data_IF_397633657902
#
_entry.id   IF_397633657902
#
_cell.length_a   1.000
_cell.length_b   1.000
_cell.length_c   1.000
_cell.angle_alpha   90.00
_cell.angle_beta   90.00
_cell.angle_gamma   90.00
#
_symmetry.space_group_name_H-M   'P 1'
#
loop_
_entity.id
_entity.type
_entity.pdbx_description
1 polymer ?
#
# COMPACT_ATOMS: atom_id res chain seq x y z
N UNK A 1 7.50 -11.57 3.81
CA UNK A 1 6.26 -11.79 3.30
C UNK A 1 5.97 -12.06 1.79
N UNK A 2 4.99 -12.81 1.13
CA UNK A 2 4.82 -12.87 0.12
C UNK A 2 3.11 -12.58 -0.45
N UNK A 3 2.92 -12.33 -1.40
CA UNK A 3 1.31 -11.90 -1.36
C UNK A 3 0.75 -13.09 -2.69
N UNK A 4 -0.40 -13.44 -2.54
CA UNK A 4 -0.97 -14.13 -3.90
C UNK A 4 -0.88 -13.79 -4.77
N UNK A 5 -0.43 -13.76 -6.42
CA UNK A 5 -0.71 -12.72 -7.49
C UNK A 5 -2.27 -12.94 -7.71
N UNK A 6 -2.82 -13.99 -7.69
CA UNK A 6 -4.92 -13.83 -7.45
C UNK A 6 -5.00 -12.63 -6.69
N UNK A 7 -4.54 -12.97 -5.66
CA UNK A 7 -4.75 -11.51 -4.83
C UNK A 7 -4.85 -10.47 -5.50
N UNK A 8 -3.26 -9.91 -6.14
CA UNK A 8 -3.04 -8.77 -6.25
C UNK A 8 -3.39 -8.31 -7.52
N UNK A 9 -3.76 -9.30 -8.53
CA UNK A 9 -4.77 -9.06 -9.78
C UNK A 9 -6.24 -8.89 -9.47
N UNK A 10 -7.10 -9.36 -8.56
CA UNK A 10 -8.40 -9.54 -7.84
C UNK A 10 -8.05 -7.61 -7.44
N UNK A 11 -7.68 -7.12 -6.90
CA UNK A 11 -7.50 -5.90 -6.20
C UNK A 11 -7.06 -5.01 -7.59
N UNK A 12 -6.57 -4.94 -8.15
CA UNK A 12 -6.07 -4.08 -9.33
C UNK A 12 -6.66 -2.97 -9.91
N UNK A 13 -7.93 -3.46 -10.12
CA UNK A 13 -8.99 -2.72 -10.64
C UNK A 13 -9.08 -1.59 -9.79
N UNK A 14 -9.80 -1.97 -8.16
CA UNK A 14 -10.07 -0.98 -7.12
C UNK A 14 -8.75 -0.32 -6.69
N UNK A 15 -7.56 -0.64 -6.67
CA UNK A 15 -6.34 0.36 -6.87
C UNK A 15 -6.57 1.26 -7.60
N UNK A 16 -6.21 1.06 -9.15
CA UNK A 16 -6.27 2.23 -10.39
C UNK A 16 -7.36 3.06 -10.07
N UNK A 17 -8.54 2.66 -9.48
CA UNK A 17 -9.57 3.63 -9.42
C UNK A 17 -9.49 4.75 -8.46
N UNK A 18 -8.84 4.03 -7.16
CA UNK A 18 -9.07 4.75 -5.65
C UNK A 18 -7.93 5.90 -5.78
N UNK A 19 -6.58 5.87 -6.67
CA UNK A 19 -6.05 6.99 -6.67
C UNK A 19 -5.78 7.94 -6.67
N UNK A 20 -5.62 8.61 -5.46
CA UNK A 20 -5.66 10.13 -5.34
C UNK A 20 -5.64 11.22 -6.99
N UNK A 21 -6.15 11.80 -7.13
CA UNK A 21 -6.25 12.59 -8.61
C UNK A 21 -4.98 13.91 -8.05
N UNK A 22 -5.14 14.67 -7.20
CA UNK A 22 -4.15 15.75 -7.03
C UNK A 22 -3.06 15.60 -6.41
N UNK A 23 -2.53 14.17 -5.65
CA UNK A 23 -1.17 14.17 -5.57
C UNK A 23 -0.34 13.52 -6.81
N UNK A 24 -1.37 12.83 -7.73
CA UNK A 24 -0.90 12.58 -9.09
C UNK A 24 -0.67 13.30 -10.07
N UNK A 25 -1.37 14.36 -10.02
CA UNK A 25 -1.28 15.98 -10.61
C UNK A 25 0.06 16.45 -10.70
N UNK A 26 0.05 16.66 -9.47
CA UNK A 26 1.38 17.26 -8.68
C UNK A 26 2.69 16.40 -9.05
N UNK A 27 2.55 15.38 -9.28
CA UNK A 27 3.74 14.40 -9.38
C UNK A 27 3.85 14.67 -11.17
N UNK A 28 3.12 14.03 -11.97
CA UNK A 28 3.00 14.55 -13.16
C UNK A 28 3.34 16.56 -13.54
N UNK A 29 3.14 17.52 -12.66
CA UNK A 29 3.70 18.45 -13.33
C UNK A 29 5.40 18.45 -12.26
N UNK A 30 5.66 18.15 -11.63
CA UNK A 30 7.16 18.20 -10.97
C UNK A 30 7.60 17.22 -12.13
N UNK A 31 7.37 16.11 -12.29
CA UNK A 31 8.01 14.94 -13.46
C UNK A 31 8.22 15.85 -14.79
N UNK A 32 7.72 15.81 -15.01
CA UNK A 32 7.75 17.44 -16.58
C UNK A 32 8.63 17.52 -17.15
N UNK A 33 9.36 17.50 -18.00
CA UNK A 33 10.85 17.49 -18.71
C UNK A 33 11.69 16.82 -18.27
N UNK A 34 11.71 16.02 -17.10
CA UNK A 34 12.66 15.35 -16.24
C UNK A 34 12.45 13.87 -16.58
N UNK A 35 13.78 13.75 -17.16
CA UNK A 35 14.24 11.99 -16.93
C UNK A 35 14.44 11.25 -15.95
N UNK A 36 13.53 10.75 -15.35
CA UNK A 36 13.37 10.13 -13.75
C UNK A 36 14.06 8.46 -13.94
N UNK A 37 15.22 8.52 -12.49
CA UNK A 37 15.16 6.98 -12.45
C UNK A 37 14.15 6.88 -11.18
N UNK A 38 12.96 5.69 -11.61
CA UNK A 38 11.81 5.43 -10.40
C UNK A 38 12.24 4.25 -9.76
N UNK A 39 12.05 4.20 -8.94
CA UNK A 39 12.22 2.78 -8.03
C UNK A 39 11.22 2.70 -7.27
N UNK A 40 10.35 1.37 -7.69
CA UNK A 40 8.84 0.91 -6.80
C UNK A 40 9.12 0.15 -5.93
N UNK A 41 9.30 0.39 -4.76
CA UNK A 41 9.71 -0.78 -3.67
C UNK A 41 8.24 -1.57 -3.28
N UNK A 42 8.59 -2.74 -3.31
CA UNK A 42 7.61 -4.00 -3.08
C UNK A 42 6.98 -3.55 -4.39
N UNK A 43 6.77 -3.57 -5.34
CA UNK A 43 6.27 -3.86 -6.58
C UNK A 43 5.26 -4.48 -7.02
N UNK A 44 5.22 -6.18 -6.28
CA UNK A 44 4.63 -7.15 -6.71
C UNK A 44 4.66 -7.19 -8.10
N UNK A 45 3.54 -7.70 -8.61
CA UNK A 45 2.98 -7.75 -10.35
C UNK A 45 3.11 -6.57 -10.73
N UNK A 46 3.93 -5.14 -10.29
CA UNK A 46 4.31 -4.09 -11.22
C UNK A 46 3.18 -2.91 -11.40
N UNK A 47 1.55 -3.68 -10.44
CA UNK A 47 0.77 -2.20 -10.44
C UNK A 47 0.89 -1.10 -10.83
N UNK A 48 2.06 -0.57 -9.64
CA UNK A 48 2.13 0.95 -9.84
C UNK A 48 2.91 1.76 -11.16
N UNK A 49 3.67 0.84 -11.59
CA UNK A 49 4.69 0.92 -13.14
C UNK A 49 3.33 1.20 -14.03
N UNK A 50 2.44 -0.16 -14.07
CA UNK A 50 1.00 0.28 -14.53
C UNK A 50 0.16 1.09 -14.53
N UNK A 51 -0.10 1.65 -13.57
CA UNK A 51 -0.79 2.96 -13.51
C UNK A 51 0.06 4.26 -13.85
N UNK A 52 1.59 4.37 -14.11
CA UNK A 52 2.35 5.59 -13.79
C UNK A 52 3.49 5.81 -14.68
N UNK A 53 3.60 4.57 -15.25
CA UNK A 53 4.49 4.47 -16.79
C UNK A 53 3.81 5.63 -17.73
N UNK A 54 2.56 5.56 -18.60
CA UNK A 54 2.49 6.67 -19.26
C UNK A 54 2.15 7.66 -18.69
N UNK A 55 2.27 8.40 -17.57
CA UNK A 55 2.20 9.44 -16.66
C UNK A 55 3.23 10.09 -16.71
N UNK A 56 4.44 8.94 -16.87
CA UNK A 56 5.76 9.54 -16.33
C UNK A 56 6.55 9.52 -17.64
N UNK A 57 6.31 10.09 -19.20
CA UNK A 57 7.19 10.00 -20.03
C UNK A 57 8.13 9.65 -19.94
N UNK A 58 9.18 8.72 -20.38
CA UNK A 58 10.76 8.79 -20.43
C UNK A 58 11.41 8.40 -19.23
N UNK A 59 10.96 8.33 -17.67
CA UNK A 59 11.35 7.39 -17.01
C UNK A 59 11.63 6.20 -16.80
N UNK A 60 12.79 5.65 -16.26
CA UNK A 60 13.58 4.51 -16.43
C UNK A 60 13.01 3.67 -14.76
N UNK A 61 12.35 2.98 -14.95
CA UNK A 61 11.67 2.10 -13.75
C UNK A 61 12.62 0.79 -13.24
N UNK A 62 12.83 0.41 -12.28
CA UNK A 62 13.39 -0.43 -11.57
C UNK A 62 12.70 -0.98 -10.59
N UNK A 63 11.88 -1.73 -10.05
CA UNK A 63 10.98 -2.75 -9.75
C UNK A 63 11.78 -3.64 -8.88
N UNK A 64 11.58 -3.74 -7.66
CA UNK A 64 12.09 -3.53 -6.59
C UNK A 64 10.76 -4.80 -5.61
N UNK A 65 10.81 -6.55 -5.51
CA UNK A 65 10.63 -7.12 -4.22
C UNK A 65 11.36 -8.01 -4.23
N UNK A 66 10.95 -8.95 -2.61
CA UNK A 66 12.28 -10.07 -2.33
C UNK A 66 11.46 -11.10 -3.26
N UNK A 67 10.40 -11.28 -3.97
CA UNK A 67 9.52 -12.55 -4.18
C UNK A 67 9.76 -12.85 -5.67
N UNK A 68 10.89 -13.83 -6.08
CA UNK A 68 10.56 -13.99 -7.32
C UNK A 68 9.69 -14.83 -8.47
N UNK A 69 8.45 -14.73 -8.08
CA UNK A 69 7.14 -15.47 -8.92
C UNK A 69 6.66 -14.06 -8.88
N UNK A 70 6.49 -12.99 -8.36
CA UNK A 70 6.31 -11.80 -8.73
C UNK A 70 6.93 -11.21 -9.10
N UNK A 71 7.75 -10.90 -8.91
CA UNK A 71 9.18 -10.33 -9.86
C UNK A 71 9.36 -10.76 -11.14
N UNK A 72 8.68 -12.12 -11.51
CA UNK A 72 8.81 -12.72 -13.27
C UNK A 72 7.25 -11.69 -13.71
N UNK A 73 6.28 -11.63 -12.69
CA UNK A 73 5.21 -11.26 -13.50
C UNK A 73 5.44 -9.79 -13.62
N UNK A 74 6.28 -8.82 -12.95
CA UNK A 74 6.28 -7.93 -13.36
C UNK A 74 7.21 -7.51 -14.58
N UNK A 75 8.14 -8.80 -14.81
CA UNK A 75 9.24 -8.34 -15.36
C UNK A 75 8.55 -8.42 -17.08
N UNK A 76 7.44 -8.32 -17.40
CA UNK A 76 6.25 -8.35 -18.13
C UNK A 76 6.19 -6.96 -18.60
N UNK A 77 6.16 -6.12 -17.58
CA UNK A 77 6.02 -4.80 -17.67
C UNK A 77 7.27 -4.50 -18.73
N UNK A 78 8.44 -5.03 -18.78
CA UNK A 78 9.51 -4.02 -19.35
C UNK A 78 10.22 -3.32 -18.73
N UNK A 79 9.59 -3.12 -17.62
CA UNK A 79 10.76 -2.47 -16.42
C UNK A 79 12.19 -3.45 -15.85
N UNK A 80 12.91 -2.58 -15.72
CA UNK A 80 14.25 -3.45 -14.90
C UNK A 80 13.74 -4.46 -13.56
N UNK A 81 13.87 -5.48 -13.25
CA UNK A 81 13.95 -6.16 -12.19
C UNK A 81 15.22 -6.20 -11.36
N UNK A 82 14.65 -6.03 -10.28
CA UNK A 82 16.18 -6.50 -9.12
C UNK A 82 14.64 -6.91 -8.06
N UNK A 83 15.84 -8.26 -7.42
CA UNK A 83 15.58 -8.83 -6.77
C UNK A 83 15.98 -8.41 -5.15
N UNK A 84 15.17 -7.59 -3.93
CA UNK A 84 15.79 -7.20 -3.17
C UNK A 84 15.22 -7.77 -1.78
N UNK A 85 15.56 -7.58 -0.66
CA UNK A 85 15.21 -7.85 0.33
C UNK A 85 14.75 -6.23 1.42
N UNK A 86 13.41 -5.57 1.14
CA UNK A 86 13.43 -4.49 1.44
C UNK A 86 14.06 -4.13 2.68
N UNK A 87 13.66 -5.10 3.90
CA UNK A 87 14.08 -5.10 5.48
C UNK A 87 15.15 -4.87 5.75
N UNK A 88 16.26 -5.32 4.63
CA UNK A 88 18.12 -5.03 4.57
C UNK A 88 18.73 -3.65 3.50
N UNK A 89 17.88 -3.19 2.61
CA UNK A 89 18.36 -3.26 1.33
C UNK A 89 17.43 -1.52 1.14
N UNK A 90 16.50 -1.69 1.72
CA UNK A 90 15.37 -0.31 1.34
C UNK A 90 16.92 1.19 1.03
N UNK A 91 17.64 1.14 1.96
CA UNK A 91 18.42 2.42 1.56
C UNK A 91 19.22 2.27 0.20
N UNK A 92 20.09 1.10 0.17
CA UNK A 92 20.81 1.33 -1.30
C UNK A 92 19.97 1.01 -2.34
N UNK A 93 18.75 0.72 -1.88
CA UNK A 93 17.41 0.38 -3.33
C UNK A 93 17.27 1.75 -3.65
N UNK A 94 16.98 3.06 -3.16
CA UNK A 94 16.42 4.14 -3.04
C UNK A 94 17.86 5.07 -2.88
N UNK A 95 18.80 4.93 -3.22
CA UNK A 95 20.13 5.70 -3.07
C UNK A 95 20.62 6.65 -4.43
N UNK A 96 19.99 6.10 -5.54
CA UNK A 96 20.44 7.07 -6.52
C UNK A 96 18.95 7.27 -7.82
N UNK A 97 17.57 6.87 -7.08
CA UNK A 97 16.35 7.23 -7.03
C UNK A 97 15.93 8.79 -7.67
N UNK A 98 15.35 9.35 -8.59
CA UNK A 98 15.18 10.31 -8.69
C UNK A 98 13.32 10.60 -8.36
N UNK A 99 13.03 9.42 -7.90
CA UNK A 99 11.73 9.53 -7.78
C UNK A 99 11.08 8.04 -6.83
N UNK A 100 10.96 7.75 -5.80
CA UNK A 100 10.76 6.66 -5.47
C UNK A 100 9.50 6.23 -4.93
N UNK A 101 8.24 5.29 -5.64
CA UNK A 101 7.21 4.98 -5.49
C UNK A 101 7.37 3.76 -4.80
N UNK A 102 5.84 3.56 -3.63
CA UNK A 102 5.67 2.37 -2.89
C UNK A 102 3.90 2.56 -2.98
N UNK A 103 3.30 0.88 -3.30
CA UNK A 103 2.09 0.88 -3.02
C UNK A 103 1.08 0.01 -2.07
N UNK A 104 0.64 0.28 -1.47
CA UNK A 104 0.28 -1.12 -0.52
C UNK A 104 0.94 -1.36 0.79
N UNK A 105 2.38 -0.39 1.07
CA UNK A 105 3.69 -1.41 1.67
C UNK A 105 3.94 -0.05 3.37
N UNK A 106 3.77 1.03 3.30
CA UNK A 106 3.93 1.68 4.19
C UNK A 106 3.07 0.68 5.86
N UNK A 107 1.87 0.83 5.26
CA UNK A 107 0.95 0.60 6.49
C UNK A 107 1.55 -1.17 7.11
N UNK A 108 2.66 -1.92 6.45
CA UNK A 108 3.25 -3.28 6.65
C UNK A 108 5.31 -3.12 7.39
N UNK A 109 5.51 -1.23 7.68
CA UNK A 109 6.52 -1.47 7.99
C UNK A 109 6.70 -0.60 9.21
N UNK A 110 7.84 -0.61 9.97
CA UNK A 110 7.70 -0.13 11.44
C UNK A 110 8.20 0.92 11.23
N UNK A 111 8.56 1.88 12.13
CA UNK A 111 8.94 3.25 12.46
C UNK A 111 10.46 3.60 12.52
N UNK A 112 11.14 2.49 12.97
CA UNK A 112 12.62 2.53 12.51
C UNK A 112 13.12 2.40 10.93
N UNK A 113 12.43 1.34 10.24
CA UNK A 113 12.42 1.51 8.91
C UNK A 113 12.00 2.94 8.20
N UNK A 114 10.65 3.32 8.08
CA UNK A 114 10.23 4.09 7.60
C UNK A 114 11.22 5.47 7.95
N UNK A 115 11.65 5.67 9.26
CA UNK A 115 13.02 6.45 9.57
C UNK A 115 14.00 6.31 8.67
N UNK A 116 14.59 5.26 8.51
CA UNK A 116 15.83 4.60 7.51
C UNK A 116 15.82 5.06 6.35
N UNK A 117 14.53 4.66 5.53
CA UNK A 117 14.23 4.97 4.05
C UNK A 117 14.31 6.15 4.15
N UNK A 118 13.28 7.02 5.07
CA UNK A 118 13.29 8.67 5.01
C UNK A 118 14.85 9.70 5.17
N UNK A 119 15.90 8.87 5.57
CA UNK A 119 16.95 9.74 5.54
C UNK A 119 17.97 9.35 4.65
N UNK A 120 17.54 7.65 3.75
CA UNK A 120 18.81 7.35 3.14
C UNK A 120 17.65 8.41 1.62
N UNK A 121 16.54 8.58 1.57
CA UNK A 121 15.97 9.04 -0.19
C UNK A 121 16.77 10.61 -0.43
N UNK A 122 17.54 10.63 -1.28
CA UNK A 122 18.14 11.65 -1.80
C UNK A 122 17.54 12.92 -1.37
N UNK A 123 18.29 14.21 -1.12
CA UNK A 123 17.05 15.32 -1.25
C UNK A 123 16.78 16.10 -2.47
N UNK A 124 17.28 15.60 -3.90
CA UNK A 124 16.50 15.92 -4.65
C UNK A 124 15.06 14.73 -5.52
N UNK A 125 15.02 13.86 -4.67
CA UNK A 125 14.43 12.66 -5.36
C UNK A 125 12.84 13.08 -4.26
N UNK A 126 11.79 12.52 -5.00
CA UNK A 126 10.33 12.51 -4.47
C UNK A 126 10.02 10.97 -4.11
N UNK A 127 9.22 10.85 -3.62
CA UNK A 127 8.45 10.00 -3.11
C UNK A 127 7.18 10.07 -3.06
N UNK A 128 6.38 8.87 -3.81
CA UNK A 128 4.95 8.95 -3.16
C UNK A 128 4.27 7.34 -3.01
N UNK A 129 3.57 7.66 -2.05
CA UNK A 129 3.31 6.59 -1.39
C UNK A 129 2.01 6.13 -1.56
N UNK A 130 1.03 5.76 -2.40
CA UNK A 130 0.28 5.25 -2.60
C UNK A 130 -0.90 4.23 -1.38
N UNK A 131 -2.02 4.46 -1.95
CA UNK A 131 -3.26 3.01 -0.97
C UNK A 131 -2.34 3.01 0.12
N UNK A 132 -2.14 3.61 1.38
CA UNK A 132 -1.97 3.41 2.38
C UNK A 132 -2.94 3.22 3.03
N UNK A 133 -2.81 2.53 3.98
CA UNK A 133 -4.38 1.83 4.59
C UNK A 133 -4.21 2.94 6.02
N UNK A 134 -5.70 3.29 6.18
CA UNK A 134 -5.83 4.60 7.22
C UNK A 134 -6.26 4.04 8.53
N UNK A 135 -7.02 2.92 8.27
CA UNK A 135 -7.86 2.40 9.53
C UNK A 135 -9.16 2.56 9.17
N UNK A 136 -9.68 3.41 8.38
CA UNK A 136 -11.19 3.28 8.50
C UNK A 136 -12.24 2.24 7.31
N UNK A 137 -12.85 2.01 7.96
CA UNK A 137 -13.84 1.03 7.24
C UNK A 137 -15.35 0.92 7.43
N UNK A 138 -15.88 1.39 6.46
CA UNK A 138 -17.37 1.52 6.38
C UNK A 138 -17.98 0.09 5.52
N UNK A 139 -19.20 -1.22 6.18
CA UNK A 139 -19.61 -1.78 5.43
C UNK A 139 -21.34 -2.06 5.39
N UNK A 140 -21.56 -1.70 4.33
CA UNK A 140 -23.22 -2.09 4.53
C UNK A 140 -24.14 -2.86 4.31
N UNK A 141 -24.88 -3.62 4.94
CA UNK A 141 -25.40 -3.02 5.75
C UNK A 141 -23.97 -4.10 7.18
N UNK A 142 -24.22 -2.33 8.12
CA UNK A 142 -23.21 -3.15 9.33
C UNK A 142 -23.20 -3.91 10.27
N UNK A 143 -22.11 -4.60 10.84
CA UNK A 143 -22.69 -5.69 11.73
C UNK A 143 -22.60 -4.92 12.90
N UNK A 144 -23.15 -5.71 14.26
CA UNK A 144 -22.74 -5.30 15.62
C UNK A 144 -21.59 -5.29 16.03
N UNK A 145 -20.75 -6.61 15.77
CA UNK A 145 -19.53 -6.76 16.00
C UNK A 145 -18.48 -5.80 15.35
N UNK A 146 -18.87 -5.10 14.39
CA UNK A 146 -17.72 -4.35 13.49
C UNK A 146 -16.91 -3.39 14.22
N UNK A 147 -17.35 -2.15 15.75
CA UNK A 147 -16.29 -1.66 15.96
C UNK A 147 -15.24 -2.82 16.64
N UNK A 148 -15.76 -4.08 17.54
CA UNK A 148 -14.88 -4.84 17.88
C UNK A 148 -13.93 -5.78 16.93
N UNK A 149 -14.13 -6.17 15.79
CA UNK A 149 -13.80 -6.90 14.64
C UNK A 149 -12.58 -5.71 14.16
N UNK A 150 -12.82 -4.67 13.81
CA UNK A 150 -12.02 -4.03 13.20
C UNK A 150 -10.89 -3.28 14.35
N UNK A 151 -11.25 -3.22 15.14
CA UNK A 151 -9.94 -3.01 16.72
C UNK A 151 -8.89 -4.02 17.00
N UNK A 152 -9.72 -5.36 16.55
CA UNK A 152 -9.21 -6.88 16.69
C UNK A 152 -8.20 -6.84 15.20
N UNK A 153 -8.69 -6.39 14.39
CA UNK A 153 -7.83 -6.48 12.73
C UNK A 153 -6.66 -5.03 13.28
N UNK A 154 -6.80 -4.29 13.77
CA UNK A 154 -5.79 -3.22 13.61
C UNK A 154 -5.09 -3.48 15.04
N UNK A 155 -5.18 -4.59 15.82
CA UNK A 155 -4.37 -5.05 16.79
C UNK A 155 -3.38 -6.23 15.92
N UNK A 156 -3.83 -6.88 15.29
CA UNK A 156 -3.36 -7.84 14.21
C UNK A 156 -2.29 -7.00 13.39
N UNK A 157 -2.46 -6.00 12.85
CA UNK A 157 -1.93 -5.39 11.92
C UNK A 157 -0.66 -4.88 12.29
N UNK A 158 -0.52 -4.54 13.45
CA UNK A 158 0.25 -3.61 14.31
C UNK A 158 0.89 -4.92 14.71
N UNK A 159 1.30 -6.06 14.53
CA UNK A 159 1.92 -7.30 14.71
C UNK A 159 3.43 -7.18 13.58
N UNK A 160 4.55 -8.20 14.16
CA UNK A 160 5.72 -8.01 12.49
C UNK A 160 5.22 -8.48 11.85
N UNK A 161 5.61 -7.77 10.96
CA UNK A 161 5.19 -7.77 9.42
C UNK A 161 6.69 -8.02 8.33
N UNK A 162 7.95 -8.00 8.60
CA UNK A 162 9.26 -8.32 8.08
C UNK A 162 9.50 -7.28 7.98
N UNK A 163 8.90 -5.56 8.02
CA UNK A 163 9.52 -4.30 7.21
C UNK A 163 10.11 -3.29 8.36
N UNK A 164 11.71 -4.17 8.50
CA UNK A 164 11.90 -3.73 10.02
C UNK A 164 11.81 -4.10 11.09
N UNK A 165 12.57 -4.00 12.41
CA UNK A 165 13.00 -4.73 13.39
C UNK A 165 11.60 -4.47 14.55
N UNK A 166 10.49 -3.76 14.23
CA UNK A 166 9.73 -3.49 15.15
C UNK A 166 8.12 -4.09 14.57
N UNK A 167 7.06 -3.60 15.37
CA UNK A 167 5.82 -3.84 14.80
C UNK A 167 5.51 -2.91 13.77
N UNK A 168 4.64 -3.00 13.13
CA UNK A 168 4.51 -2.61 12.06
C UNK A 168 3.08 -1.17 12.31
N UNK A 169 3.11 -0.23 11.78
CA UNK A 169 2.56 0.87 12.14
C UNK A 169 0.80 0.74 11.96
N UNK A 170 0.88 -0.19 10.71
CA UNK A 170 -0.68 -0.52 10.32
C UNK A 170 -0.60 1.35 9.71
N UNK A 171 -2.23 1.46 10.45
CA UNK A 171 -3.21 3.03 10.37
C UNK A 171 -1.89 4.36 10.26
N UNK A 172 -1.27 3.80 11.60
CA UNK A 172 -0.64 5.45 11.39
C UNK A 172 1.04 5.63 10.62
N UNK A 173 1.05 4.66 9.76
CA UNK A 173 2.25 4.75 8.74
C UNK A 173 1.99 5.89 7.85
N UNK A 174 1.09 6.48 7.30
CA UNK A 174 0.51 7.92 6.44
C UNK A 174 1.64 9.15 7.62
N UNK A 175 1.15 8.72 8.71
CA UNK A 175 1.55 10.13 9.54
C UNK A 175 2.99 9.86 10.08
N UNK A 176 3.18 8.51 10.23
CA UNK A 176 4.76 8.64 10.34
C UNK A 176 5.84 8.93 9.51
N UNK A 177 5.36 8.54 7.90
CA UNK A 177 5.55 8.91 6.63
C UNK A 177 5.50 10.32 6.40
N UNK A 178 5.07 11.18 7.26
CA UNK A 178 4.76 12.36 7.18
C UNK A 178 5.45 13.15 7.62
N UNK A 179 5.95 12.82 8.94
CA UNK A 179 6.56 13.08 10.11
C UNK A 179 7.94 12.82 9.86
N UNK A 180 8.58 11.87 9.19
CA UNK A 180 9.92 11.38 8.57
C UNK A 180 10.22 12.56 7.38
N UNK A 181 9.30 12.76 6.77
CA UNK A 181 9.65 13.83 5.53
C UNK A 181 9.37 15.45 5.89
N UNK A 182 8.85 15.78 6.82
CA UNK A 182 8.85 17.18 6.92
C UNK A 182 9.17 18.12 6.79
N UNK A 183 11.06 17.90 6.42
CA UNK A 183 11.38 19.08 5.38
C UNK A 183 11.19 18.89 4.06
N UNK A 184 9.91 18.08 3.84
CA UNK A 184 9.44 18.25 2.13
C UNK A 184 8.12 18.65 1.98
N UNK A 185 8.04 18.96 0.84
CA UNK A 185 6.60 19.51 0.16
C UNK A 185 5.84 18.14 0.44
N UNK A 186 4.77 18.32 1.61
CA UNK A 186 3.88 17.20 1.82
C UNK A 186 2.51 17.83 1.26
N UNK A 187 1.91 16.44 -0.07
CA UNK A 187 0.73 16.42 0.06
C UNK A 187 0.19 14.97 0.28
N UNK A 188 -0.97 14.77 1.29
CA UNK A 188 -2.02 13.80 1.80
C UNK A 188 -2.82 13.93 0.94
N UNK A 189 -3.57 12.89 0.85
CA UNK A 189 -5.25 13.19 0.14
C UNK A 189 -5.47 11.19 0.11
N UNK A 190 -7.27 11.30 0.40
CA UNK A 190 -8.14 10.01 0.35
C UNK A 190 -7.71 9.32 -0.59
N UNK A 191 -7.35 8.14 -0.73
CA UNK A 191 -7.60 6.95 -1.92
C UNK A 191 -8.69 6.17 -1.35
N UNK A 192 -9.52 5.98 -1.06
CA UNK A 192 -10.25 4.65 -0.60
C UNK A 192 -11.19 3.69 -1.77
N UNK A 193 -10.47 2.81 -1.54
CA UNK A 193 -11.47 1.69 -2.25
C UNK A 193 -12.38 1.95 -1.85
N UNK A 194 -14.10 2.10 -2.66
CA UNK A 194 -15.84 2.26 -2.93
C UNK A 194 -15.49 0.84 -3.62
N UNK A 195 -15.86 -0.31 -3.21
CA UNK A 195 -16.47 -1.12 -3.51
C UNK A 195 -18.01 -1.62 -3.88
N UNK A 196 -18.29 -2.41 -4.69
CA UNK A 196 -20.18 -2.40 -5.12
C UNK A 196 -20.14 -3.56 -5.10
N UNK A 197 -21.43 -4.21 -5.59
CA UNK A 197 -21.96 -5.42 -5.82
C UNK A 197 -21.11 -5.89 -7.14
N UNK A 198 -20.08 -4.83 -8.10
CA UNK A 198 -19.98 -5.54 -9.20
C UNK A 198 -18.58 -5.65 -8.64
N UNK A 199 -17.88 -5.51 -7.48
CA UNK A 199 -16.98 -5.81 -7.11
C UNK A 199 -16.99 -6.95 -5.90
N UNK A 200 -17.79 -7.49 -5.98
CA UNK A 200 -18.49 -8.69 -5.03
C UNK A 200 -17.06 -9.41 -4.89
N UNK A 201 -16.16 -10.66 -6.25
CA UNK A 201 -15.43 -11.58 -5.68
C UNK A 201 -13.96 -10.49 -4.54
N UNK A 202 -13.89 -9.48 -4.80
CA UNK A 202 -13.00 -7.93 -3.56
C UNK A 202 -13.24 -8.26 -2.59
N UNK A 203 -14.67 -8.06 -2.38
CA UNK A 203 -15.79 -8.09 -1.27
C UNK A 203 -15.57 -9.52 -0.15
N UNK A 204 -15.56 -10.52 -0.98
CA UNK A 204 -15.58 -12.20 -0.08
C UNK A 204 -14.19 -11.88 -0.17
N UNK A 205 -13.14 -12.08 -1.09
CA UNK A 205 -12.16 -12.11 -0.31
C UNK A 205 -11.16 -11.34 0.74
N UNK A 206 -11.93 -9.92 1.20
CA UNK A 206 -11.47 -8.88 1.78
C UNK A 206 -12.07 -9.61 3.05
N UNK A 207 -13.53 -9.59 2.94
CA UNK A 207 -14.37 -10.80 4.48
C UNK A 207 -13.39 -11.68 5.04
N UNK A 208 -12.93 -12.85 4.23
CA UNK A 208 -12.17 -14.05 4.47
C UNK A 208 -11.03 -13.38 5.01
N UNK A 209 -9.90 -13.00 4.35
CA UNK A 209 -8.50 -12.66 4.87
C UNK A 209 -8.93 -11.41 6.24
N UNK A 210 -9.93 -10.61 6.58
CA UNK A 210 -10.01 -10.01 7.73
C UNK A 210 -10.21 -10.77 9.12
N UNK A 211 -11.05 -11.67 8.01
CA UNK A 211 -11.73 -13.00 9.55
C UNK A 211 -11.15 -13.72 10.20
N UNK A 212 -10.23 -14.04 8.72
CA UNK A 212 -8.65 -14.98 9.39
C UNK A 212 -8.03 -13.90 10.34
N UNK A 213 -7.46 -12.57 10.25
CA UNK A 213 -6.58 -12.37 10.74
C UNK A 213 -7.36 -11.89 12.55
N UNK A 214 -8.63 -11.38 12.32
CA UNK A 214 -9.53 -11.41 13.80
C UNK A 214 -9.47 -12.54 14.28
N UNK A 215 -9.48 -14.11 13.81
CA UNK A 215 -9.55 -14.93 14.32
C UNK A 215 -8.06 -15.49 15.16
N UNK A 216 -7.09 -15.05 14.64
CA UNK A 216 -5.81 -15.02 15.35
C UNK A 216 -5.82 -14.27 16.47
N UNK A 217 -6.13 -13.58 16.73
CA UNK A 217 -6.32 -12.67 17.95
C UNK A 217 -7.30 -13.11 18.84
N UNK A 218 -8.39 -13.97 18.65
CA UNK A 218 -8.90 -14.84 20.22
C UNK A 218 -10.24 -13.60 20.40
N UNK A 219 -10.34 -12.35 19.85
CA UNK A 219 -11.44 -11.24 20.53
C UNK A 219 -12.52 -11.49 20.20
N UNK A 220 -12.89 -12.49 19.31
CA UNK A 220 -14.18 -12.36 19.19
C UNK A 220 -14.38 -14.37 19.09
N UNK A 221 -15.33 -14.78 19.90
CA UNK A 221 -16.43 -15.95 19.97
C UNK A 221 -16.10 -16.72 18.02
N UNK A 222 -16.08 -17.76 17.88
CA UNK A 222 -15.51 -18.26 16.76
C UNK A 222 -17.83 -18.18 15.79
N UNK A 223 -18.59 -18.34 16.72
CA UNK A 223 -20.13 -17.55 16.23
C UNK A 223 -20.35 -17.03 16.11
N UNK A 224 -19.71 -15.30 16.70
CA UNK A 224 -19.62 -13.82 16.30
C UNK A 224 -19.13 -13.89 14.62
N UNK A 225 -17.99 -14.28 14.72
CA UNK A 225 -16.69 -14.24 14.00
C UNK A 225 -17.51 -14.60 12.62
N UNK A 226 -17.71 -15.80 12.63
CA UNK A 226 -18.58 -16.36 11.28
C UNK A 226 -19.93 -15.22 11.16
N UNK A 227 -20.90 -15.08 11.68
CA UNK A 227 -21.70 -13.99 12.00
C UNK A 227 -21.57 -13.23 10.90
N UNK A 228 -20.34 -12.19 11.28
CA UNK A 228 -19.86 -11.04 11.42
C UNK A 228 -18.72 -10.89 9.57
N UNK A 229 -17.95 -12.25 9.25
CA UNK A 229 -17.75 -12.16 8.32
C UNK A 229 -18.36 -12.48 7.29
N UNK A 230 -20.04 -13.49 7.80
CA UNK A 230 -20.62 -13.48 6.54
C UNK A 230 -21.78 -12.61 6.04
N UNK A 231 -22.02 -11.23 6.92
CA UNK A 231 -22.39 -10.07 6.89
C UNK A 231 -21.11 -8.99 5.79
N UNK A 232 -20.28 -9.42 6.03
CA UNK A 232 -19.11 -8.39 5.18
C UNK A 232 -19.29 -9.43 3.76
N UNK A 233 -19.08 -10.34 3.67
CA UNK A 233 -19.48 -11.35 2.35
C UNK A 233 -20.54 -10.78 1.52
N UNK A 234 -22.19 -10.65 2.70
CA UNK A 234 -23.37 -10.43 1.73
C UNK A 234 -23.32 -8.65 1.80
N UNK A 235 -22.11 -7.66 2.32
CA UNK A 235 -22.13 -6.59 2.22
C UNK A 235 -22.39 -5.80 0.57
N UNK A 236 -24.07 -5.16 0.41
CA UNK A 236 -24.18 -4.29 -0.87
C UNK A 236 -22.86 -3.35 -1.40
N UNK A 237 -22.46 -2.68 -0.43
CA UNK A 237 -21.07 -1.68 -0.41
C UNK A 237 -19.72 -2.16 0.67
N UNK A 238 -19.12 -1.76 -0.14
CA UNK A 238 -17.80 -1.31 1.65
C UNK A 238 -16.71 -0.23 0.66
N UNK A 239 -16.35 0.95 1.73
CA UNK A 239 -15.62 1.26 1.77
C UNK A 239 -14.50 1.53 2.50
N UNK A 240 -13.47 0.93 1.83
CA UNK A 240 -11.56 0.59 2.71
C UNK A 240 -10.51 1.75 2.51
N UNK A 241 -10.28 2.79 3.57
CA UNK A 241 -9.63 4.26 3.82
C UNK A 241 -8.59 3.87 3.63
N UNK A 242 -7.79 4.53 2.61
CA UNK A 242 -6.30 4.58 2.07
C UNK A 242 -6.42 5.89 1.93
N UNK A 243 -4.70 6.29 2.22
CA UNK A 243 -4.10 7.57 1.51
C UNK A 243 -3.33 7.59 0.92
N UNK A 244 -3.25 8.46 -0.22
CA UNK A 244 -1.55 8.19 -0.83
C UNK A 244 -1.03 10.06 -0.15
N UNK A 245 0.36 9.31 0.04
CA UNK A 245 1.25 10.84 -0.07
C UNK A 245 2.04 10.84 -0.99
N UNK A 246 1.99 12.29 -1.24
CA UNK A 246 3.20 12.87 -2.59
C UNK A 246 4.41 13.46 -1.38
N UNK A 247 5.76 13.50 -1.31
CA UNK A 247 6.61 14.29 -0.84
C UNK A 247 7.44 14.50 -2.28
N UNK A 248 7.75 15.60 -1.93
CA UNK A 248 8.40 16.36 -3.29
C UNK A 248 9.53 17.16 -2.56
N UNK A 249 11.16 17.48 -3.15
CA UNK A 249 11.82 18.38 -2.51
C UNK A 249 11.19 19.47 -2.44
N UNK A 250 12.05 20.63 -1.41
CA UNK A 250 11.88 21.55 -0.83
C UNK A 250 12.17 22.40 -1.97
#
# INVERSE_FOLDING_TARGET
>A
MSFDPDWLALRAPADAAARAPEPLARLEEWAAGRRLRVVDLGCGTGATHRALAGRLPGARWTLVDSDPDLLALAAETGAEIRRLDLARDAEDAVAEADLVTASALFDLASGDWIARLAAALPPHAALYAALTYDGRETWRPAHPAEPAALAAFHAHQRGPKGLGDGPALGPGATAALAAALADRRLLVAPSPWRLTAADRPLIEALAEGCAEAVSETGALDPETLAEWRDARRAAATAEIGHLDLLALPA
#
